data_IF_918478072656
#
_entry.id   IF_918478072656
#
_cell.length_a   1.000
_cell.length_b   1.000
_cell.length_c   1.000
_cell.angle_alpha   90.00
_cell.angle_beta   90.00
_cell.angle_gamma   90.00
#
_symmetry.space_group_name_H-M   'P 1'
#
loop_
_entity.id
_entity.type
_entity.pdbx_description
1 polymer ?
#
# COMPACT_ATOMS: atom_id res chain seq x y z
N UNK A 1 -10.95 6.20 5.95
CA UNK A 1 -9.82 5.12 5.24
C UNK A 1 -10.78 4.27 3.97
N UNK A 2 -10.37 3.76 2.77
CA UNK A 2 -10.82 2.91 2.03
C UNK A 2 -11.52 1.60 2.64
N UNK A 3 -10.02 1.82 3.80
CA UNK A 3 -10.75 -0.02 4.24
C UNK A 3 -11.51 -0.27 4.80
N UNK A 4 -12.32 0.88 5.56
CA UNK A 4 -12.93 0.81 6.55
C UNK A 4 -14.21 0.82 6.30
N UNK A 5 -14.58 1.09 4.86
CA UNK A 5 -15.62 1.37 3.96
C UNK A 5 -15.83 -0.33 3.30
N UNK A 6 -14.66 -1.02 3.21
CA UNK A 6 -14.83 -2.78 2.89
C UNK A 6 -15.19 -3.51 4.16
N UNK A 7 -14.54 -2.83 5.13
CA UNK A 7 -15.22 -3.81 6.49
C UNK A 7 -16.76 -3.59 6.81
N UNK A 8 -17.52 -2.48 6.25
CA UNK A 8 -18.74 -1.74 6.74
C UNK A 8 -19.77 -2.20 5.96
N UNK A 9 -19.14 -1.80 4.76
CA UNK A 9 -20.51 -1.75 3.35
C UNK A 9 -20.24 -2.17 2.27
N UNK A 10 -19.62 -3.62 2.56
CA UNK A 10 -19.33 -4.56 1.38
C UNK A 10 -18.31 -3.76 0.12
N UNK A 11 -17.66 -2.98 0.35
CA UNK A 11 -17.07 -2.62 -0.92
C UNK A 11 -16.06 -3.35 -1.43
N UNK A 12 -15.89 -3.59 -2.62
CA UNK A 12 -14.80 -4.19 -3.24
C UNK A 12 -13.70 -3.44 -3.22
N UNK A 13 -12.67 -3.74 -2.75
CA UNK A 13 -11.42 -2.90 -3.22
C UNK A 13 -10.56 -4.21 -4.15
N UNK A 14 -9.67 -3.39 -4.94
CA UNK A 14 -9.23 -3.76 -5.95
C UNK A 14 -7.71 -3.08 -6.55
N UNK A 15 -6.81 -3.44 -5.97
CA UNK A 15 -6.07 -2.91 -5.59
C UNK A 15 -4.60 -3.19 -6.74
N UNK A 16 -4.34 -1.58 -7.58
CA UNK A 16 -3.62 -1.80 -8.79
C UNK A 16 -1.96 -1.49 -8.50
N UNK A 17 -0.99 -2.14 -8.85
CA UNK A 17 0.26 -2.26 -8.45
C UNK A 17 1.04 -1.66 -9.22
N UNK A 18 1.63 -0.41 -9.84
CA UNK A 18 1.84 0.07 -11.07
C UNK A 18 3.75 -0.07 -10.52
N UNK A 19 4.36 -0.84 -11.69
CA UNK A 19 5.71 -0.72 -11.72
C UNK A 19 6.42 -1.12 -10.53
N UNK A 20 5.87 -2.12 -9.92
CA UNK A 20 6.27 -2.82 -8.14
C UNK A 20 5.79 -4.00 -7.94
N UNK A 21 6.66 -4.84 -7.18
CA UNK A 21 5.90 -5.75 -6.69
C UNK A 21 5.51 -5.95 -5.47
N UNK A 22 4.11 -6.66 -5.61
CA UNK A 22 3.11 -6.00 -4.60
C UNK A 22 3.88 -7.02 -3.08
N UNK A 23 5.11 -7.29 -3.24
CA UNK A 23 5.66 -8.42 -1.97
C UNK A 23 6.37 -6.81 -1.48
N UNK A 24 6.82 -5.74 -2.43
CA UNK A 24 7.36 -4.72 -1.64
C UNK A 24 6.37 -3.81 -0.87
N UNK A 25 5.22 -4.06 -1.26
CA UNK A 25 4.40 -3.16 -1.00
C UNK A 25 3.55 -3.81 0.71
N UNK A 26 3.46 -5.12 0.68
CA UNK A 26 3.13 -6.20 1.51
C UNK A 26 4.41 -6.17 2.55
N UNK A 27 5.82 -6.31 2.50
CA UNK A 27 6.76 -6.11 3.23
C UNK A 27 6.84 -4.79 4.30
N UNK A 28 6.70 -3.96 3.43
CA UNK A 28 6.75 -2.50 3.76
C UNK A 28 8.55 -1.92 3.38
N UNK A 29 8.89 -3.06 2.42
CA UNK A 29 10.55 -2.61 2.20
C UNK A 29 10.92 -1.66 0.71
N UNK A 30 12.07 -1.49 0.48
CA UNK A 30 12.63 -0.42 -0.43
C UNK A 30 12.16 0.96 -0.47
N UNK A 31 11.58 1.21 -1.44
CA UNK A 31 10.96 2.43 -1.86
C UNK A 31 10.05 2.99 -0.97
N UNK A 32 9.26 1.97 -0.46
CA UNK A 32 8.13 2.25 0.23
C UNK A 32 8.71 1.72 2.51
N UNK A 33 9.93 1.72 2.52
CA UNK A 33 10.75 1.81 3.83
C UNK A 33 11.26 2.87 3.55
N UNK A 34 11.72 3.51 2.98
CA UNK A 34 11.98 4.77 2.41
C UNK A 34 11.48 5.94 2.50
N UNK A 35 9.85 6.24 2.07
CA UNK A 35 9.06 6.84 2.26
C UNK A 35 8.55 6.67 4.19
N UNK A 36 8.14 5.76 4.44
CA UNK A 36 7.68 5.88 5.85
C UNK A 36 8.48 6.10 7.09
N UNK A 37 10.27 5.78 6.27
CA UNK A 37 11.32 6.66 7.55
C UNK A 37 11.43 8.14 7.29
N UNK A 38 10.40 9.04 6.17
CA UNK A 38 10.73 10.06 5.93
C UNK A 38 9.63 10.52 6.87
N UNK A 39 8.51 10.04 6.28
CA UNK A 39 6.85 10.67 7.16
C UNK A 39 7.16 9.98 8.38
N UNK A 40 7.62 9.43 8.90
CA UNK A 40 7.61 9.44 10.74
C UNK A 40 8.46 10.63 11.50
N UNK A 41 9.43 11.59 10.70
CA UNK A 41 9.94 12.72 10.71
C UNK A 41 8.71 14.09 11.45
N UNK A 42 7.75 14.00 10.67
CA UNK A 42 6.68 15.12 10.36
C UNK A 42 5.32 14.75 10.56
N UNK A 43 4.99 13.27 10.99
CA UNK A 43 3.83 12.97 11.13
C UNK A 43 3.54 12.04 12.20
N UNK A 44 2.29 11.83 13.10
CA UNK A 44 2.72 11.09 14.34
C UNK A 44 2.86 9.78 14.09
N UNK A 45 3.21 9.38 15.33
CA UNK A 45 3.41 7.71 15.13
C UNK A 45 1.91 7.06 15.14
N UNK A 46 0.92 7.66 15.99
CA UNK A 46 -0.26 6.65 15.07
C UNK A 46 -1.04 6.97 13.82
N UNK A 47 -0.56 8.18 13.37
CA UNK A 47 -0.65 8.33 11.78
C UNK A 47 0.16 7.24 10.62
N UNK A 48 1.14 6.96 10.62
CA UNK A 48 2.05 6.35 10.42
C UNK A 48 1.53 4.82 10.64
N UNK A 49 1.47 4.45 11.28
CA UNK A 49 0.77 2.95 12.10
C UNK A 49 -0.02 2.87 11.78
N UNK A 50 -1.18 3.60 11.65
CA UNK A 50 -2.34 3.04 10.55
C UNK A 50 -2.32 3.29 9.22
N UNK A 51 -1.39 3.73 8.17
CA UNK A 51 -1.00 3.75 7.12
C UNK A 51 -0.33 2.63 6.74
N UNK A 52 0.44 2.01 7.82
CA UNK A 52 1.12 0.41 7.58
C UNK A 52 0.32 -0.68 7.69
N UNK A 53 -0.33 -0.65 8.68
CA UNK A 53 -1.03 -1.34 8.72
C UNK A 53 -2.54 -1.60 7.44
N UNK A 54 -2.93 -0.64 7.20
CA UNK A 54 -3.58 -0.31 5.99
C UNK A 54 -2.95 -0.86 4.84
N UNK A 55 -1.46 -0.40 4.61
CA UNK A 55 -0.91 -1.32 3.36
C UNK A 55 -1.11 -2.15 3.12
N UNK A 56 -0.57 -2.62 4.13
CA UNK A 56 -0.40 -4.46 4.57
C UNK A 56 -1.41 -4.84 3.86
N UNK A 57 -2.68 -4.21 4.51
CA UNK A 57 -4.18 -5.04 4.11
C UNK A 57 -4.18 -4.92 2.55
N UNK A 58 -4.10 -3.68 2.18
CA UNK A 58 -4.52 -3.87 0.91
C UNK A 58 -3.73 -5.10 0.07
N UNK A 59 -2.12 -4.74 0.16
CA UNK A 59 -1.20 -5.64 -0.12
C UNK A 59 -2.07 -7.36 0.33
N UNK A 60 -2.32 -7.72 0.57
CA UNK A 60 -2.73 -8.80 0.91
C UNK A 60 -3.95 -9.32 0.08
N UNK A 61 -4.38 -8.16 -0.35
CA UNK A 61 -5.87 -8.23 -1.44
C UNK A 61 -5.40 -9.14 -2.73
N UNK A 62 -6.03 -9.67 -3.60
CA UNK A 62 -5.94 -9.93 -4.93
C UNK A 62 -6.44 -8.52 -5.60
N UNK A 63 -5.42 -8.60 -6.72
CA UNK A 63 -4.85 -7.23 -7.13
C UNK A 63 -4.39 -7.31 -8.71
N UNK A 64 -3.61 -6.34 -9.48
CA UNK A 64 -3.61 -6.18 -10.97
C UNK A 64 -2.20 -5.81 -10.95
N UNK A 65 -0.98 -6.32 -11.18
CA UNK A 65 0.22 -6.02 -11.25
C UNK A 65 0.32 -5.22 -13.05
N UNK A 66 0.93 -3.99 -12.99
CA UNK A 66 0.83 -3.08 -14.10
C UNK A 66 2.43 -2.90 -14.29
N UNK A 67 3.09 -3.63 -15.15
CA UNK A 67 4.50 -3.91 -15.68
C UNK A 67 4.30 -2.37 -17.06
N UNK A 68 4.83 -1.53 -17.08
CA UNK A 68 5.59 -0.54 -17.89
C UNK A 68 6.09 -1.38 -18.66
N UNK A 69 5.75 -2.23 -19.76
CA UNK A 69 6.57 -2.69 -20.85
C UNK A 69 6.90 -1.21 -21.65
N UNK A 70 8.29 -1.06 -21.38
CA UNK A 70 8.60 -0.06 -22.70
C UNK A 70 9.14 -0.81 -23.40
N UNK A 71 8.09 -1.30 -24.71
CA UNK A 71 8.35 -1.53 -25.55
C UNK A 71 8.87 -0.49 -26.58
N UNK A 72 10.56 -0.10 -26.69
CA UNK A 72 11.03 0.66 -27.24
C UNK A 72 10.96 1.38 -28.74
#
# INVERSE_FOLDING_TARGET
MILEHKRISNHVILPIFYDMDPSHVWKQIGSIAKAFARHQKTQSLKKVKAWREALADVANLAGMVLQNQADG
#
